data_IF_820784555680
#
_entry.id   IF_820784555680
#
_cell.length_a   1.000
_cell.length_b   1.000
_cell.length_c   1.000
_cell.angle_alpha   90.00
_cell.angle_beta   90.00
_cell.angle_gamma   90.00
#
_symmetry.space_group_name_H-M   'P 1'
#
loop_
_entity.id
_entity.type
_entity.pdbx_description
1 polymer ?
#
# COMPACT_ATOMS: atom_id res chain seq x y z
N UNK A 1 -8.86 -3.31 -11.41
CA UNK A 1 -8.25 -3.45 -10.31
C UNK A 1 -8.99 -2.08 -9.82
N UNK A 2 -8.66 -2.02 -8.22
CA UNK A 2 -9.30 -1.32 -7.33
C UNK A 2 -8.60 0.27 -7.73
N UNK A 3 -9.53 1.14 -8.34
CA UNK A 3 -8.79 2.57 -8.20
C UNK A 3 -8.27 2.60 -6.90
N UNK A 4 -6.97 3.88 -7.66
CA UNK A 4 -6.15 4.49 -6.00
C UNK A 4 -7.29 5.65 -5.58
N UNK A 5 -7.92 5.80 -6.08
CA UNK A 5 -8.80 7.17 -5.30
C UNK A 5 -9.59 6.06 -4.30
N UNK A 6 -10.38 4.87 -4.37
CA UNK A 6 -10.83 4.85 -3.55
C UNK A 6 -9.97 3.33 -2.76
N UNK A 7 -8.58 3.46 -2.69
CA UNK A 7 -7.70 3.14 -2.11
C UNK A 7 -7.30 3.83 -0.69
N UNK A 8 -7.00 4.90 -1.19
CA UNK A 8 -6.86 6.23 -0.38
C UNK A 8 -8.13 6.67 0.28
N UNK A 9 -8.66 6.84 -0.56
CA UNK A 9 -10.44 7.18 0.61
C UNK A 9 -10.14 6.24 1.91
N UNK A 10 -10.35 4.89 1.19
CA UNK A 10 -9.75 3.67 2.63
C UNK A 10 -8.60 4.02 3.89
N UNK A 11 -7.70 4.03 3.28
CA UNK A 11 -6.52 4.70 4.73
C UNK A 11 -6.99 6.39 4.76
N UNK A 12 -7.64 7.26 4.11
CA UNK A 12 -8.39 8.81 4.76
C UNK A 12 -8.84 8.34 5.80
N UNK A 13 -10.21 7.57 5.86
CA UNK A 13 -11.12 6.89 6.61
C UNK A 13 -10.10 6.74 7.80
N UNK A 14 -9.35 5.66 8.24
CA UNK A 14 -8.51 5.25 8.73
C UNK A 14 -7.58 6.25 9.56
N UNK A 15 -7.38 7.16 8.84
CA UNK A 15 -6.46 8.17 9.40
C UNK A 15 -7.21 9.68 9.83
N UNK A 16 -8.74 9.30 9.76
CA UNK A 16 -9.51 9.97 10.53
C UNK A 16 -9.82 9.32 12.01
N UNK A 17 -9.35 8.49 12.49
CA UNK A 17 -10.06 7.62 13.59
C UNK A 17 -8.80 7.46 14.17
N UNK A 18 -7.30 7.36 13.65
CA UNK A 18 -6.39 7.06 14.34
C UNK A 18 -5.11 7.46 13.65
N UNK A 19 -4.37 7.93 14.52
CA UNK A 19 -3.28 8.52 13.94
C UNK A 19 -2.22 6.73 13.33
N UNK A 20 -0.81 7.73 12.27
CA UNK A 20 -0.55 6.57 11.64
C UNK A 20 0.34 5.95 12.62
N UNK A 21 0.98 6.66 13.92
CA UNK A 21 1.72 6.67 14.42
C UNK A 21 1.69 5.46 15.76
N UNK A 22 0.31 5.52 15.71
CA UNK A 22 -0.40 4.21 16.41
C UNK A 22 -0.46 3.16 15.70
N UNK A 23 0.49 2.17 15.49
CA UNK A 23 0.60 0.81 14.43
C UNK A 23 -0.15 0.22 14.87
N UNK A 24 -0.55 -0.05 15.83
CA UNK A 24 -2.02 -0.90 16.37
C UNK A 24 -2.84 -0.47 16.17
N UNK A 25 -3.38 0.49 16.74
CA UNK A 25 -5.13 0.94 16.23
C UNK A 25 -5.15 0.85 14.91
N UNK A 26 -4.58 1.77 14.39
CA UNK A 26 -4.16 2.12 12.48
C UNK A 26 -4.34 0.71 11.89
N UNK A 27 -3.58 -0.53 12.29
CA UNK A 27 -3.91 -1.74 11.66
C UNK A 27 -5.54 -2.21 11.91
N UNK A 28 -5.58 -2.27 13.40
CA UNK A 28 -6.67 -2.99 14.14
C UNK A 28 -8.09 -1.71 12.92
N UNK A 29 -8.05 -0.74 12.62
CA UNK A 29 -8.75 0.18 12.07
C UNK A 29 -9.15 -0.16 10.52
N UNK A 30 -7.70 -0.35 10.09
CA UNK A 30 -7.72 -0.74 8.48
C UNK A 30 -8.64 -2.00 8.55
N UNK A 31 -7.76 -3.69 9.35
CA UNK A 31 -8.67 -4.60 8.61
C UNK A 31 -10.30 -4.23 9.20
N UNK A 32 -10.74 -3.68 10.30
CA UNK A 32 -12.03 -3.57 10.58
C UNK A 32 -12.91 -2.44 9.28
N UNK A 33 -12.26 -1.92 8.42
CA UNK A 33 -12.57 -0.88 7.18
C UNK A 33 -12.53 -2.07 6.00
N UNK A 34 -11.19 -2.35 6.12
CA UNK A 34 -11.61 -3.91 4.91
C UNK A 34 -12.54 -5.13 4.91
N UNK A 35 -13.12 -5.57 6.22
CA UNK A 35 -13.60 -6.64 6.19
C UNK A 35 -15.26 -6.03 6.30
N UNK A 36 -15.42 -4.85 5.66
CA UNK A 36 -16.79 -4.16 5.70
C UNK A 36 -17.05 -4.32 3.95
N UNK A 37 -15.90 -4.69 3.48
CA UNK A 37 -16.09 -4.73 1.71
C UNK A 37 -16.34 -5.92 1.34
N UNK A 38 -16.22 -7.00 0.18
CA UNK A 38 -16.30 -7.97 -0.30
C UNK A 38 -15.02 -8.29 -0.68
N UNK A 39 -14.80 -10.24 -0.51
CA UNK A 39 -13.41 -9.99 -0.71
C UNK A 39 -12.96 -9.59 -1.79
N UNK A 40 -13.34 -9.97 -2.70
CA UNK A 40 -13.11 -8.91 -4.37
C UNK A 40 -12.37 -8.04 -4.30
N UNK A 41 -12.54 -7.16 -3.53
CA UNK A 41 -12.38 -5.61 -2.90
C UNK A 41 -11.13 -5.65 -1.89
N UNK A 42 -11.29 -6.56 -1.36
CA UNK A 42 -9.78 -6.84 -0.50
C UNK A 42 -8.65 -7.44 -1.03
N UNK A 43 -8.85 -8.39 -1.86
CA UNK A 43 -7.63 -8.89 -3.05
C UNK A 43 -7.26 -7.80 -3.77
N UNK A 44 -8.38 -6.80 -4.30
CA UNK A 44 -8.00 -5.41 -4.85
C UNK A 44 -7.09 -4.64 -4.25
N UNK A 45 -7.68 -4.50 -3.19
CA UNK A 45 -6.61 -3.44 -2.10
C UNK A 45 -5.42 -3.88 -1.99
N UNK A 46 -5.40 -5.00 -1.83
CA UNK A 46 -3.79 -5.62 -1.91
C UNK A 46 -3.34 -5.37 -3.30
N UNK A 47 -3.71 -5.60 -4.49
CA UNK A 47 -2.82 -5.38 -5.93
C UNK A 47 -2.74 -3.81 -5.67
N UNK A 48 -3.60 -3.15 -5.22
CA UNK A 48 -3.50 -1.63 -5.50
C UNK A 48 -2.18 -1.35 -4.73
N UNK A 49 -1.69 -1.59 -3.32
CA UNK A 49 -1.16 -1.34 -2.72
C UNK A 49 0.07 -2.05 -3.12
N UNK A 50 0.37 -2.91 -3.74
CA UNK A 50 1.47 -4.24 -4.58
C UNK A 50 2.33 -3.03 -5.50
N UNK A 51 1.16 -2.57 -6.64
CA UNK A 51 1.16 -1.44 -7.86
C UNK A 51 1.84 0.08 -6.95
N UNK A 52 1.32 0.40 -5.99
CA UNK A 52 1.79 1.95 -5.72
C UNK A 52 3.06 1.72 -5.17
N UNK A 53 3.30 0.60 -4.93
CA UNK A 53 4.64 0.22 -3.98
C UNK A 53 5.81 0.04 -5.00
N UNK A 54 5.32 -0.35 -6.00
CA UNK A 54 6.38 -0.41 -7.49
C UNK A 54 6.68 0.63 -8.20
N UNK A 55 5.47 1.75 -7.79
CA UNK A 55 5.96 2.97 -8.14
C UNK A 55 6.68 4.17 -7.51
N UNK A 56 7.09 3.77 -6.34
CA UNK A 56 7.40 4.24 -5.11
C UNK A 56 9.10 3.75 -5.25
N UNK A 57 9.36 2.92 -6.28
CA UNK A 57 10.71 2.08 -6.79
C UNK A 57 11.42 2.90 -7.53
N UNK A 58 12.11 4.44 -6.84
CA UNK A 58 12.28 5.76 -7.48
C UNK A 58 14.28 5.64 -7.37
N UNK A 59 14.62 6.35 -7.98
CA UNK A 59 15.94 6.93 -7.67
C UNK A 59 15.82 7.63 -6.06
N UNK A 60 15.37 8.70 -6.22
CA UNK A 60 14.95 9.43 -4.63
C UNK A 60 14.76 8.51 -3.91
N UNK A 61 13.95 7.83 -3.61
CA UNK A 61 12.96 7.16 -2.76
C UNK A 61 14.30 5.81 -2.14
N UNK A 62 15.16 5.33 -2.94
CA UNK A 62 16.16 4.87 -2.88
C UNK A 62 17.51 5.44 -1.99
N UNK A 63 17.67 6.65 -2.68
CA UNK A 63 18.30 7.52 -2.29
C UNK A 63 18.49 7.80 -0.73
N UNK A 64 17.31 8.03 -0.24
CA UNK A 64 17.01 7.96 1.13
C UNK A 64 17.01 6.90 1.64
N UNK A 65 16.27 5.58 1.49
CA UNK A 65 16.26 4.49 2.22
C UNK A 65 17.44 4.05 2.65
N UNK A 66 18.70 4.51 1.16
CA UNK A 66 20.05 3.86 1.81
C UNK A 66 20.62 4.98 2.53
N UNK A 67 20.26 6.32 2.65
CA UNK A 67 21.05 6.96 4.05
C UNK A 67 20.76 6.99 5.27
N UNK A 68 19.35 5.73 5.39
CA UNK A 68 19.20 5.02 6.30
C UNK A 68 19.16 3.92 6.71
N UNK A 69 19.98 3.67 6.07
CA UNK A 69 20.85 1.81 6.03
C UNK A 69 19.93 0.77 5.48
N UNK A 70 18.87 1.44 4.76
CA UNK A 70 17.57 0.37 4.90
C UNK A 70 17.12 0.15 3.30
N UNK A 71 18.20 -0.08 2.38
CA UNK A 71 17.90 -0.03 1.05
C UNK A 71 18.61 -1.37 0.61
N UNK A 72 19.49 -2.22 1.25
CA UNK A 72 20.03 -3.39 1.16
C UNK A 72 19.54 -4.58 0.88
N UNK A 73 18.21 -4.42 1.94
CA UNK A 73 17.17 -5.52 2.11
C UNK A 73 16.16 -5.07 1.28
N UNK A 74 15.68 -6.19 0.68
CA UNK A 74 14.45 -5.26 -0.22
C UNK A 74 13.33 -5.41 0.52
N UNK A 75 13.23 -6.16 1.30
CA UNK A 75 12.15 -5.98 2.54
C UNK A 75 12.06 -5.08 3.46
N UNK A 76 12.94 -4.61 3.88
CA UNK A 76 13.00 -3.46 4.49
C UNK A 76 12.69 -2.13 3.29
N UNK A 77 12.87 -1.84 2.20
CA UNK A 77 12.58 -1.23 2.00
C UNK A 77 10.98 -1.14 1.52
N UNK A 78 10.50 -2.37 1.27
CA UNK A 78 9.45 -2.56 1.06
C UNK A 78 8.55 -2.10 2.74
N UNK A 79 9.38 -2.31 3.34
CA UNK A 79 8.26 -1.86 5.01
C UNK A 79 8.61 -0.11 5.08
N UNK A 80 9.88 0.54 4.07
CA UNK A 80 9.67 1.93 4.21
C UNK A 80 8.40 2.60 3.26
N UNK A 81 7.96 2.00 1.87
CA UNK A 81 7.68 2.46 0.94
C UNK A 81 6.12 2.00 1.56
N UNK A 82 6.12 0.79 2.59
CA UNK A 82 4.10 0.99 2.97
C UNK A 82 4.41 1.64 3.85
N UNK A 83 5.08 2.39 4.53
CA UNK A 83 4.99 3.28 5.95
C UNK A 83 4.64 5.03 4.84
N UNK A 84 5.20 5.30 3.58
CA UNK A 84 5.00 6.15 3.21
C UNK A 84 3.30 5.95 2.56
N UNK A 85 2.89 4.62 1.97
CA UNK A 85 1.71 4.76 1.24
C UNK A 85 0.76 4.93 2.08
N UNK A 86 0.59 4.50 3.59
CA UNK A 86 0.00 4.47 4.56
C UNK A 86 -0.22 5.69 5.34
N UNK A 87 0.60 6.24 5.29
CA UNK A 87 0.61 8.37 5.45
C UNK A 87 -0.18 8.82 4.72
N UNK A 88 -0.88 8.03 3.84
CA UNK A 88 -1.98 9.21 2.64
C UNK A 88 -1.51 9.37 1.88
N UNK A 89 -2.53 9.71 0.43
CA UNK A 89 -2.46 10.46 -0.77
C UNK A 89 -1.64 11.55 -0.74
N UNK A 90 -1.70 12.19 -0.34
CA UNK A 90 -0.89 13.75 -0.21
C UNK A 90 0.96 13.49 0.33
N UNK A 91 0.84 12.77 1.13
CA UNK A 91 2.20 12.14 1.31
C UNK A 91 2.84 11.46 0.42
N UNK A 92 2.42 10.05 0.10
CA UNK A 92 3.02 9.51 -1.22
C UNK A 92 2.96 10.63 -2.72
N UNK A 93 2.29 11.38 -3.01
CA UNK A 93 2.76 11.89 -3.97
C UNK A 93 3.28 13.06 -4.40
N UNK A 94 3.69 13.37 -3.16
CA UNK A 94 4.78 14.31 -2.32
C UNK A 94 6.07 13.73 -2.58
N UNK A 95 6.28 12.57 -1.60
CA UNK A 95 7.05 11.30 -1.74
C UNK A 95 7.77 11.41 -3.46
N UNK A 96 6.82 11.11 -3.70
CA UNK A 96 6.71 10.23 -5.27
C UNK A 96 7.20 11.49 -6.05
N UNK A 97 6.36 12.58 -6.09
CA UNK A 97 7.22 13.37 -7.35
C UNK A 97 7.70 14.31 -6.48
N UNK A 98 7.72 14.98 -5.43
CA UNK A 98 8.76 16.01 -5.14
C UNK A 98 10.10 16.31 -4.59
N UNK A 99 10.96 16.24 -5.42
CA UNK A 99 12.16 16.10 -5.67
C UNK A 99 12.67 16.78 -4.07
N UNK A 100 13.63 16.06 -3.63
CA UNK A 100 14.18 16.72 -1.84
C UNK A 100 13.33 16.52 -1.15
N UNK A 101 11.72 16.33 -0.87
CA UNK A 101 10.82 16.24 0.16
C UNK A 101 11.16 15.38 0.99
N UNK A 102 11.61 13.77 0.80
CA UNK A 102 11.96 13.26 2.13
C UNK A 102 13.37 13.08 2.25
N UNK A 103 13.88 14.21 1.50
CA UNK A 103 15.39 14.89 2.01
C UNK A 103 14.90 16.08 2.87
N UNK A 104 14.60 16.57 2.77
CA UNK A 104 13.95 17.61 3.80
C UNK A 104 13.55 17.49 5.08
N UNK A 105 12.35 16.65 4.73
CA UNK A 105 11.68 15.89 6.09
C UNK A 105 13.03 14.98 7.17
N UNK A 106 13.74 14.58 6.15
CA UNK A 106 14.94 13.91 7.10
C UNK A 106 15.64 14.87 7.95
N UNK A 107 16.22 15.75 7.32
CA UNK A 107 16.80 17.10 7.96
C UNK A 107 16.03 17.48 9.01
N UNK A 108 14.41 17.86 8.98
CA UNK A 108 13.65 18.60 9.67
C UNK A 108 13.73 17.66 11.16
N UNK A 109 13.45 16.62 10.25
CA UNK A 109 12.40 15.28 11.08
C UNK A 109 12.69 14.22 11.19
N UNK A 110 14.08 13.30 11.21
CA UNK A 110 14.41 12.24 11.23
C UNK A 110 13.39 11.60 11.75
N UNK A 111 13.29 11.52 12.90
CA UNK A 111 12.19 10.52 13.57
C UNK A 111 10.32 10.36 12.80
N UNK A 112 10.40 11.16 11.75
CA UNK A 112 8.77 10.64 10.74
C UNK A 112 9.04 9.86 10.15
N UNK A 113 10.80 10.49 9.20
CA UNK A 113 11.13 9.22 8.64
C UNK A 113 11.32 7.86 8.88
N UNK A 114 11.30 7.61 10.12
CA UNK A 114 11.54 6.43 10.63
C UNK A 114 10.39 5.55 11.35
N UNK A 115 9.54 6.50 11.46
CA UNK A 115 8.35 5.87 11.34
C UNK A 115 7.08 5.33 9.97
N UNK A 116 8.01 5.48 9.14
CA UNK A 116 7.86 5.04 7.73
C UNK A 116 7.83 3.69 7.58
N UNK A 117 9.05 3.11 8.51
CA UNK A 117 9.18 1.38 8.27
C UNK A 117 7.95 0.90 9.54
N UNK A 118 7.02 0.36 8.63
CA UNK A 118 6.12 -0.38 8.83
C UNK A 118 5.53 -1.72 7.82
N UNK A 119 5.37 -2.83 8.72
CA UNK A 119 4.91 -4.14 7.98
C UNK A 119 3.54 -4.15 7.50
N UNK A 120 3.07 -3.84 8.63
CA UNK A 120 1.41 -4.02 8.84
C UNK A 120 0.60 -3.65 7.17
N UNK A 121 0.42 -2.89 6.08
CA UNK A 121 0.06 -2.92 5.27
C UNK A 121 0.29 -3.86 4.63
N UNK A 122 1.24 -4.87 4.67
CA UNK A 122 1.41 -5.96 3.71
C UNK A 122 0.36 -7.05 4.22
N UNK A 123 -0.17 -7.19 5.25
CA UNK A 123 -0.63 -8.19 6.16
C UNK A 123 -2.55 -7.90 5.91
N UNK A 124 -2.53 -6.53 6.64
CA UNK A 124 -3.58 -6.00 6.88
C UNK A 124 -5.18 -6.82 5.91
N UNK A 125 -4.92 -6.64 4.41
CA UNK A 125 -5.35 -7.59 3.47
C UNK A 125 -6.12 -8.87 3.90
N UNK A 126 -4.92 -9.80 4.27
CA UNK A 126 -4.91 -11.01 4.58
C UNK A 126 -5.23 -10.98 5.49
N UNK A 127 -5.24 -10.25 6.32
CA UNK A 127 -6.16 -10.72 8.31
C UNK A 127 -7.40 -9.90 7.78
N UNK A 128 -7.79 -9.29 7.32
CA UNK A 128 -9.12 -8.94 7.17
C UNK A 128 -9.90 -10.00 6.27
N UNK A 129 -9.17 -10.67 5.23
CA UNK A 129 -10.05 -11.85 5.05
C UNK A 129 -10.19 -12.86 5.57
N UNK A 130 -9.32 -13.41 6.24
CA UNK A 130 -9.27 -14.41 7.10
C UNK A 130 -10.46 -13.93 8.67
N UNK A 131 -9.75 -12.78 8.86
CA UNK A 131 -11.51 -12.43 9.79
C UNK A 131 -13.00 -12.71 9.38
N UNK A 132 -13.30 -12.51 8.16
CA UNK A 132 -14.65 -12.72 7.63
C UNK A 132 -14.56 -13.74 7.42
N UNK A 133 -13.40 -14.84 6.97
CA UNK A 133 -14.10 -16.02 6.14
C UNK A 133 -13.40 -17.54 7.23
N UNK A 134 -12.57 -17.06 8.08
CA UNK A 134 -12.11 -17.97 9.21
C UNK A 134 -10.49 -18.46 7.96
N UNK A 135 -9.78 -19.22 9.37
CA UNK A 135 -8.32 -19.43 9.12
C UNK A 135 -8.20 -20.59 8.16
N UNK A 136 -9.38 -21.61 7.77
CA UNK A 136 -9.20 -22.41 6.84
C UNK A 136 -9.86 -21.52 5.32
N UNK A 137 -9.57 -20.25 5.25
CA UNK A 137 -9.89 -20.13 3.27
C UNK A 137 -8.52 -19.96 3.19
N UNK A 138 -8.87 -19.58 1.85
CA UNK A 138 -7.02 -19.59 1.10
C UNK A 138 -7.07 -18.47 0.43
N UNK A 139 -6.66 -17.70 1.34
CA UNK A 139 -5.99 -15.88 0.45
C UNK A 139 -5.13 -15.94 -0.24
N UNK A 140 -3.58 -17.06 -0.79
CA UNK A 140 -3.35 -16.89 -2.15
C UNK A 140 -4.41 -17.52 -3.00
N UNK A 141 -4.80 -18.60 -3.12
CA UNK A 141 -5.98 -18.42 -3.96
C UNK A 141 -7.17 -17.26 -4.62
N UNK A 142 -7.62 -16.59 -3.79
CA UNK A 142 -8.29 -15.57 -3.66
C UNK A 142 -7.72 -14.19 -4.29
N UNK A 143 -6.07 -14.37 -3.93
CA UNK A 143 -5.56 -13.26 -4.68
C UNK A 143 -4.79 -13.56 -6.19
N UNK A 144 -4.06 -14.51 -6.43
CA UNK A 144 -4.00 -15.33 -7.51
C UNK A 144 -5.46 -14.81 -8.50
N UNK A 145 -6.38 -15.41 -7.91
CA UNK A 145 -7.75 -15.70 -9.38
C UNK A 145 -7.99 -14.12 -9.31
N UNK A 146 -7.90 -12.77 -8.60
CA UNK A 146 -8.53 -11.74 -8.73
C UNK A 146 -7.35 -11.09 -9.54
N UNK A 147 -5.99 -11.57 -9.54
CA UNK A 147 -4.59 -10.80 -10.15
C UNK A 147 -4.95 -11.21 -11.76
N UNK A 148 -5.49 -12.41 -11.89
CA UNK A 148 -5.44 -13.24 -13.19
C UNK A 148 -6.55 -12.53 -13.66
N UNK A 149 -7.52 -11.97 -13.18
CA UNK A 149 -8.94 -11.45 -13.50
C UNK A 149 -8.32 -10.17 -14.10
N UNK A 150 -7.74 -9.52 -13.39
CA UNK A 150 -7.51 -7.83 -13.29
C UNK A 150 -6.17 -8.17 -15.08
N UNK A 151 -5.44 -8.97 -14.59
CA UNK A 151 -4.70 -9.10 -15.82
C UNK A 151 -5.76 -9.39 -17.26
N UNK A 152 -6.72 -10.12 -17.12
CA UNK A 152 -7.30 -10.16 -18.05
C UNK A 152 -8.51 -9.13 -18.36
N UNK A 153 -8.55 -8.70 -17.89
CA UNK A 153 -9.51 -7.39 -18.28
C UNK A 153 -8.62 -5.88 -19.14
N UNK A 154 -7.69 -6.11 -18.39
CA UNK A 154 -6.06 -5.38 -19.68
C UNK A 154 -6.10 -5.72 -20.78
N UNK A 155 -6.06 -7.37 -20.88
CA UNK A 155 -5.71 -7.67 -22.26
C UNK A 155 -7.26 -7.47 -23.62
N UNK A 156 -7.85 -7.69 -22.90
CA UNK A 156 -9.27 -7.25 -23.40
C UNK A 156 -9.32 -6.07 -24.04
N UNK A 157 -9.10 -5.64 -23.29
CA UNK A 157 -9.50 -3.39 -23.52
C UNK A 157 -8.11 -3.09 -24.04
N UNK A 158 -6.71 -3.90 -24.15
CA UNK A 158 -5.64 -3.22 -25.33
C UNK A 158 -6.15 -3.85 -26.29
N UNK A 159 -6.96 -4.95 -26.50
CA UNK A 159 -7.52 -5.25 -28.17
C UNK A 159 -8.30 -4.83 -28.75
N UNK A 160 -9.24 -3.95 -27.72
CA UNK A 160 -9.99 -3.08 -28.52
C UNK A 160 -9.95 -1.74 -28.71
N UNK A 161 -8.69 -1.33 -27.88
CA UNK A 161 -7.64 -0.16 -28.68
C UNK A 161 -7.24 -0.26 -30.01
N UNK A 162 -6.59 -1.65 -30.03
CA UNK A 162 -5.58 -1.94 -31.29
C UNK A 162 -6.76 -1.76 -32.62
N UNK A 163 -8.07 -2.35 -32.43
CA UNK A 163 -9.15 -2.60 -33.22
C UNK A 163 -9.61 -1.02 -33.83
N UNK A 164 -9.45 0.03 -33.44
CA UNK A 164 -10.21 1.51 -33.99
C UNK A 164 -9.07 2.28 -34.23
#
# INVERSE_FOLDING_TARGET
MMNKNIFFNTIKKVLEQTSFEDIINYDETLIKELRKKTNREIAQFHLCMLELRRELDTFEINKIARSQGLAPHREIFNRFCNGIIASGEEFYNQAKEGKGFLETKLQNNPEEIKQLYYEGLSLVSSAAYYNKKGLDADWDVLLRNEKRRVELEQQVHNKDELER
#
